data_IF_330243082585
#
_entry.id   IF_330243082585
#
_cell.length_a   1.000
_cell.length_b   1.000
_cell.length_c   1.000
_cell.angle_alpha   90.00
_cell.angle_beta   90.00
_cell.angle_gamma   90.00
#
_symmetry.space_group_name_H-M   'P 1'
#
loop_
_entity.id
_entity.type
_entity.pdbx_description
1 polymer ?
#
# COMPACT_ATOMS: atom_id res chain seq x y z
N UNK A 1 -26.49 -30.95 -6.08
CA UNK A 1 -25.33 -29.79 -6.68
C UNK A 1 -25.51 -28.08 -6.56
N UNK A 2 -24.85 -27.82 -5.55
CA UNK A 2 -24.28 -26.45 -5.72
C UNK A 2 -23.72 -25.61 -6.05
N UNK A 3 -24.56 -24.79 -7.46
CA UNK A 3 -23.68 -24.08 -7.94
C UNK A 3 -22.95 -23.11 -6.83
N UNK A 4 -21.78 -23.08 -6.97
CA UNK A 4 -21.13 -22.34 -6.46
C UNK A 4 -20.73 -21.02 -6.96
N UNK A 5 -22.05 -20.26 -6.56
CA UNK A 5 -21.87 -18.85 -7.17
C UNK A 5 -20.80 -17.76 -6.69
N UNK A 6 -19.63 -18.21 -6.51
CA UNK A 6 -18.23 -17.50 -6.22
C UNK A 6 -18.25 -16.45 -7.14
N UNK A 7 -18.53 -15.10 -7.39
CA UNK A 7 -17.53 -14.05 -7.73
C UNK A 7 -16.43 -14.59 -8.34
N UNK A 8 -15.89 -14.79 -9.80
CA UNK A 8 -14.50 -14.75 -9.96
C UNK A 8 -13.92 -13.42 -10.39
N UNK A 9 -12.31 -12.86 -10.15
CA UNK A 9 -11.94 -11.98 -10.11
C UNK A 9 -10.10 -12.56 -10.88
N UNK A 10 -9.81 -11.97 -11.38
CA UNK A 10 -8.40 -11.84 -11.93
C UNK A 10 -7.16 -11.46 -10.87
N UNK A 11 -6.04 -13.11 -11.36
CA UNK A 11 -4.59 -12.77 -10.46
C UNK A 11 -3.80 -13.54 -11.72
N UNK A 12 -3.23 -12.61 -11.76
CA UNK A 12 -2.53 -12.44 -13.13
C UNK A 12 -3.26 -13.36 -14.13
N UNK A 13 -2.80 -14.10 -14.96
CA UNK A 13 -3.60 -14.91 -16.41
C UNK A 13 -4.51 -15.64 -15.76
N UNK A 14 -4.83 -15.91 -15.19
CA UNK A 14 -6.12 -17.10 -14.42
C UNK A 14 -6.99 -16.27 -13.62
N UNK A 15 -8.51 -16.85 -14.01
CA UNK A 15 -9.89 -16.18 -13.07
C UNK A 15 -9.94 -17.56 -11.92
N UNK A 16 -9.66 -16.75 -10.72
CA UNK A 16 -9.62 -17.53 -9.67
C UNK A 16 -10.68 -16.85 -8.44
N UNK A 17 -11.68 -17.43 -8.00
CA UNK A 17 -12.50 -17.11 -6.61
C UNK A 17 -11.65 -15.74 -5.96
N UNK A 18 -12.90 -14.73 -5.63
CA UNK A 18 -12.30 -13.57 -4.76
C UNK A 18 -11.86 -13.76 -3.50
N UNK A 19 -12.57 -15.02 -2.84
CA UNK A 19 -11.87 -15.60 -1.60
C UNK A 19 -10.64 -15.94 -1.46
N UNK A 20 -10.32 -16.44 -2.72
CA UNK A 20 -9.44 -17.37 -2.56
C UNK A 20 -8.04 -16.44 -3.39
N UNK A 21 -8.17 -14.97 -3.60
CA UNK A 21 -7.28 -14.29 -4.23
C UNK A 21 -5.98 -13.51 -3.45
N UNK A 22 -7.29 -13.36 -1.68
CA UNK A 22 -5.89 -12.72 -0.76
C UNK A 22 -5.25 -13.77 -0.37
N UNK A 23 -5.58 -14.38 -0.10
CA UNK A 23 -4.77 -15.40 0.05
C UNK A 23 -3.83 -15.88 -0.73
N UNK A 24 -3.81 -16.49 -2.10
CA UNK A 24 -2.82 -16.36 -3.15
C UNK A 24 -2.02 -15.37 -3.27
N UNK A 25 -2.54 -14.23 -3.22
CA UNK A 25 -1.64 -12.75 -3.04
C UNK A 25 -0.70 -12.99 -1.96
N UNK A 26 -1.39 -12.78 -0.66
CA UNK A 26 -0.82 -13.24 0.58
C UNK A 26 0.53 -14.26 0.37
N UNK A 27 0.47 -15.23 -0.03
CA UNK A 27 0.96 -16.29 -0.11
C UNK A 27 2.75 -15.73 -1.20
N UNK A 28 2.43 -14.76 -2.34
CA UNK A 28 3.50 -14.50 -3.17
C UNK A 28 4.16 -13.47 -2.29
N UNK A 29 3.14 -12.37 -1.66
CA UNK A 29 4.33 -11.43 -0.77
C UNK A 29 5.48 -11.92 0.31
N UNK A 30 4.74 -13.07 0.63
CA UNK A 30 5.09 -13.71 2.30
C UNK A 30 6.53 -14.25 1.61
N UNK A 31 6.26 -15.02 0.20
CA UNK A 31 7.58 -15.77 0.41
C UNK A 31 9.08 -14.80 -0.75
N UNK A 32 8.53 -13.62 -1.12
CA UNK A 32 9.09 -12.67 -1.85
C UNK A 32 9.53 -11.48 -0.83
N UNK A 33 9.10 -10.89 0.54
CA UNK A 33 9.29 -10.12 1.30
C UNK A 33 10.47 -9.42 0.99
N UNK A 34 11.31 -9.98 1.42
CA UNK A 34 13.11 -9.76 1.93
C UNK A 34 13.50 -9.61 0.66
N UNK A 35 13.48 -9.79 -0.98
CA UNK A 35 14.12 -9.50 -1.78
C UNK A 35 13.21 -8.69 -2.98
N UNK A 36 11.46 -8.09 -2.42
CA UNK A 36 11.20 -7.56 -3.16
C UNK A 36 11.28 -6.07 -3.58
N UNK A 37 12.20 -5.90 -2.98
CA UNK A 37 12.66 -4.37 -3.69
C UNK A 37 13.46 -4.48 -5.48
N UNK A 38 14.65 -5.89 -4.97
CA UNK A 38 15.84 -6.04 -5.74
C UNK A 38 14.98 -6.73 -7.15
N UNK A 39 13.64 -7.40 -6.35
CA UNK A 39 12.97 -8.42 -7.98
C UNK A 39 11.97 -7.02 -8.44
N UNK A 40 11.85 -6.11 -8.00
CA UNK A 40 10.87 -4.72 -8.45
C UNK A 40 11.99 -4.04 -9.27
N UNK A 41 13.23 -3.23 -8.87
CA UNK A 41 14.09 -3.03 -9.37
C UNK A 41 14.50 -4.23 -10.94
N UNK A 42 14.94 -5.05 -10.64
CA UNK A 42 15.43 -5.99 -11.62
C UNK A 42 13.78 -6.23 -13.03
N UNK A 43 12.44 -6.26 -12.21
CA UNK A 43 11.85 -6.61 -13.64
C UNK A 43 11.52 -4.76 -13.54
N UNK A 44 11.46 -3.80 -13.61
CA UNK A 44 11.34 -2.36 -13.95
C UNK A 44 12.29 -1.59 -14.11
N UNK A 45 13.33 -1.90 -14.53
CA UNK A 45 14.73 -1.30 -14.35
C UNK A 45 14.91 -0.05 -13.60
N UNK A 46 14.40 -0.01 -12.66
CA UNK A 46 14.51 0.93 -11.74
C UNK A 46 13.37 2.51 -11.83
N UNK A 47 12.60 1.95 -13.21
CA UNK A 47 11.32 3.10 -13.12
C UNK A 47 10.58 3.69 -12.62
N UNK A 48 10.32 2.14 -11.70
CA UNK A 48 9.11 2.58 -10.44
C UNK A 48 9.57 3.49 -9.44
N UNK A 49 11.13 3.65 -9.17
CA UNK A 49 11.45 4.45 -8.05
C UNK A 49 11.48 5.95 -8.49
N UNK A 50 11.54 6.51 -9.73
CA UNK A 50 11.24 7.11 -10.65
C UNK A 50 9.74 7.77 -10.34
N UNK A 51 8.77 6.42 -11.08
CA UNK A 51 7.20 7.20 -10.65
C UNK A 51 7.02 7.61 -9.40
N UNK A 52 7.54 6.69 -8.50
CA UNK A 52 7.10 6.73 -7.22
C UNK A 52 7.39 8.34 -6.98
N UNK A 53 8.69 8.80 -6.87
CA UNK A 53 9.37 10.36 -6.79
C UNK A 53 8.12 11.46 -7.74
N UNK A 54 7.98 11.09 -8.80
CA UNK A 54 7.45 11.95 -9.31
C UNK A 54 5.82 11.95 -8.56
N UNK A 55 5.00 10.83 -8.43
CA UNK A 55 3.96 11.17 -7.31
C UNK A 55 3.91 11.77 -6.35
N UNK A 56 5.30 11.38 -5.75
CA UNK A 56 5.37 12.66 -4.66
C UNK A 56 5.63 14.23 -4.48
N UNK A 57 6.28 14.48 -5.54
CA UNK A 57 6.62 16.03 -6.16
C UNK A 57 5.18 16.41 -7.15
N UNK A 58 4.01 15.50 -7.03
CA UNK A 58 2.74 15.89 -8.24
C UNK A 58 1.96 15.84 -6.88
N UNK A 59 2.03 15.32 -5.93
CA UNK A 59 0.66 15.14 -4.90
C UNK A 59 0.61 16.46 -4.01
N UNK A 60 1.46 17.53 -3.96
CA UNK A 60 1.31 18.90 -3.52
C UNK A 60 1.21 18.79 -2.18
N UNK A 61 2.41 17.97 -0.93
CA UNK A 61 2.16 17.58 0.22
C UNK A 61 2.70 18.79 0.58
N UNK A 62 1.98 19.29 1.56
CA UNK A 62 2.41 20.24 2.88
C UNK A 62 2.90 19.66 3.94
N UNK A 63 3.50 20.20 5.04
CA UNK A 63 4.20 19.73 6.15
C UNK A 63 3.44 19.19 7.03
N UNK A 64 2.38 19.53 7.35
CA UNK A 64 1.17 19.65 8.31
C UNK A 64 0.29 18.50 7.96
N UNK A 65 0.01 17.57 6.88
CA UNK A 65 -0.49 16.84 6.12
C UNK A 65 -0.28 15.39 6.85
N UNK A 66 -1.79 15.01 7.51
CA UNK A 66 -2.15 13.59 7.57
C UNK A 66 -2.04 12.65 6.69
N UNK A 67 -0.86 12.12 6.21
CA UNK A 67 -0.93 11.01 5.18
C UNK A 67 -1.76 9.29 5.36
N UNK A 68 -2.42 8.70 4.76
CA UNK A 68 -2.46 7.30 4.55
C UNK A 68 -1.69 6.59 3.53
N UNK A 69 -0.90 5.33 3.18
CA UNK A 69 -0.26 5.12 2.41
C UNK A 69 -0.71 3.72 2.15
N UNK A 70 -1.43 3.16 1.17
CA UNK A 70 -2.78 1.84 1.33
C UNK A 70 -1.98 1.12 0.67
N UNK A 71 -2.09 0.14 1.57
CA UNK A 71 -0.65 -1.29 0.20
C UNK A 71 0.06 -0.77 0.25
N UNK A 72 1.13 -0.30 1.23
CA UNK A 72 2.55 0.38 1.14
C UNK A 72 3.78 -0.17 1.11
N UNK A 73 3.25 -1.37 1.63
CA UNK A 73 4.26 -2.38 1.50
C UNK A 73 5.22 -2.57 2.45
N UNK A 74 6.77 -2.50 1.32
CA UNK A 74 8.10 -2.11 2.40
C UNK A 74 8.11 -0.23 2.43
N UNK A 75 7.22 0.31 2.03
CA UNK A 75 7.31 2.15 3.19
C UNK A 75 8.11 2.95 1.90
N UNK A 76 8.47 1.97 0.61
CA UNK A 76 9.22 3.44 -0.14
C UNK A 76 8.50 4.67 -0.44
N UNK A 77 7.39 4.35 -0.62
CA UNK A 77 6.25 6.04 -0.42
C UNK A 77 6.31 6.95 0.53
N UNK A 78 6.58 6.15 1.64
CA UNK A 78 6.34 6.61 3.26
C UNK A 78 8.01 6.99 3.43
N UNK A 79 8.82 6.99 2.95
CA UNK A 79 10.03 7.08 2.94
C UNK A 79 10.57 8.39 2.27
N UNK A 80 9.87 8.60 0.76
CA UNK A 80 9.89 9.77 0.05
C UNK A 80 8.95 11.01 0.80
N UNK A 81 7.93 10.62 0.72
CA UNK A 81 6.69 11.49 1.72
C UNK A 81 7.71 12.22 2.90
N UNK A 82 8.01 11.05 3.82
CA UNK A 82 8.54 11.66 5.24
C UNK A 82 9.55 13.14 4.82
N UNK A 83 10.35 12.80 4.05
CA UNK A 83 10.90 14.19 3.82
C UNK A 83 10.82 15.15 3.61
N UNK A 84 8.96 15.33 3.17
CA UNK A 84 8.32 16.55 2.52
C UNK A 84 7.79 17.34 4.13
N UNK A 85 7.39 16.52 5.09
CA UNK A 85 6.44 16.74 5.78
C UNK A 85 7.45 16.83 7.27
N UNK A 86 6.60 17.95 8.21
CA UNK A 86 7.29 18.27 9.33
C UNK A 86 6.96 17.74 10.60
N UNK A 87 7.00 17.87 11.24
CA UNK A 87 6.65 17.16 12.73
C UNK A 87 5.10 17.14 13.20
N UNK A 88 4.75 17.98 12.76
CA UNK A 88 3.05 18.66 12.46
C UNK A 88 2.17 17.63 12.06
N UNK A 89 2.64 17.06 10.50
CA UNK A 89 2.18 15.87 9.75
C UNK A 89 2.76 14.36 10.72
N UNK A 90 1.78 13.46 9.98
CA UNK A 90 1.98 12.26 10.02
C UNK A 90 2.03 11.23 9.24
N UNK A 91 2.17 10.34 9.22
CA UNK A 91 2.17 9.18 8.19
C UNK A 91 1.64 8.01 8.97
N UNK A 92 0.62 7.00 8.14
CA UNK A 92 0.38 5.71 8.47
C UNK A 92 1.18 4.95 6.86
N UNK A 93 2.23 3.80 7.77
CA UNK A 93 1.89 2.84 6.52
C UNK A 93 1.09 1.47 6.82
N UNK A 94 0.65 1.54 5.46
CA UNK A 94 -0.54 0.36 5.79
C UNK A 94 -0.79 -0.62 5.05
N UNK A 95 -0.52 -1.82 5.06
CA UNK A 95 -0.85 -3.08 3.98
C UNK A 95 -1.48 -4.43 4.88
N UNK A 96 -2.32 -5.03 4.24
CA UNK A 96 -2.63 -6.14 4.62
C UNK A 96 -1.94 -7.34 4.34
N UNK A 97 -0.99 -7.25 4.05
CA UNK A 97 0.03 -8.07 4.49
C UNK A 97 1.34 -7.66 5.77
N UNK A 98 1.38 -8.54 6.52
CA UNK A 98 1.97 -8.42 7.63
C UNK A 98 3.20 -8.44 7.45
N UNK A 99 3.66 -8.95 6.79
CA UNK A 99 5.68 -9.55 6.12
C UNK A 99 6.08 -8.59 5.89
N UNK A 100 5.17 -7.89 4.97
CA UNK A 100 5.71 -6.20 4.12
C UNK A 100 5.54 -4.87 5.07
N UNK A 101 4.62 -5.40 5.83
CA UNK A 101 4.44 -4.26 7.06
C UNK A 101 6.14 -4.56 7.95
N UNK A 102 6.36 -5.69 8.21
CA UNK A 102 7.12 -5.91 9.36
C UNK A 102 8.99 -5.31 8.61
N UNK A 103 9.04 -5.45 7.06
CA UNK A 103 9.90 -5.68 6.60
C UNK A 103 10.35 -3.67 6.55
N UNK A 104 8.72 -3.42 5.78
CA UNK A 104 8.67 -1.86 5.70
C UNK A 104 9.22 -0.82 7.36
N UNK A 105 8.71 -1.70 8.30
CA UNK A 105 8.92 -1.17 9.50
C UNK A 105 10.85 -1.26 9.59
N UNK A 106 11.16 -2.46 9.46
CA UNK A 106 12.96 -2.57 10.00
C UNK A 106 13.74 -1.81 9.04
N UNK A 107 13.02 -1.38 7.47
CA UNK A 107 13.74 -0.34 7.04
C UNK A 107 13.91 1.08 7.02
N UNK A 108 12.87 1.74 7.30
CA UNK A 108 12.10 2.64 7.66
C UNK A 108 13.06 2.67 9.52
N UNK A 109 12.90 1.92 10.46
CA UNK A 109 13.99 2.52 11.22
C UNK A 109 15.58 3.05 10.99
N UNK A 110 15.77 1.55 9.86
CA UNK A 110 17.42 1.44 9.82
C UNK A 110 17.63 2.81 8.84
N UNK A 111 16.63 3.91 8.48
CA UNK A 111 17.07 4.98 8.14
C UNK A 111 17.00 5.86 8.38
N UNK A 112 16.91 5.84 9.72
CA UNK A 112 16.52 6.64 11.13
C UNK A 112 14.91 7.73 11.15
N UNK A 113 13.97 6.46 10.23
CA UNK A 113 12.49 7.03 10.38
C UNK A 113 11.98 6.21 11.36
N UNK A 114 11.43 7.18 12.35
CA UNK A 114 10.88 6.27 13.47
C UNK A 114 9.46 6.21 13.90
N UNK A 115 9.02 7.73 13.14
CA UNK A 115 8.08 8.07 13.93
C UNK A 115 6.39 8.21 12.54
N UNK A 116 6.52 7.51 11.79
CA UNK A 116 5.58 6.64 10.82
C UNK A 116 5.02 5.43 11.93
N UNK A 117 3.56 5.60 11.80
CA UNK A 117 2.39 4.69 12.87
C UNK A 117 2.26 3.80 11.57
N UNK A 118 2.22 2.50 12.02
CA UNK A 118 2.03 1.23 11.17
C UNK A 118 0.41 0.31 11.53
N UNK A 119 -0.24 -0.01 10.60
CA UNK A 119 -1.68 -0.37 10.70
C UNK A 119 -2.08 -1.75 9.81
N UNK A 120 -1.91 -3.05 10.15
CA UNK A 120 -2.65 -3.94 9.11
C UNK A 120 -4.07 -3.92 8.98
N UNK A 121 -4.31 -3.28 7.50
CA UNK A 121 -5.45 -2.75 7.14
C UNK A 121 -5.72 -3.23 5.50
N UNK A 122 -6.93 -3.40 5.66
CA UNK A 122 -7.51 -4.03 3.68
C UNK A 122 -7.85 -2.95 3.39
N UNK A 123 -7.62 -2.39 2.31
CA UNK A 123 -7.70 -1.28 1.77
C UNK A 123 -9.07 -1.23 1.15
N UNK A 124 -9.67 -1.94 1.85
CA UNK A 124 -11.10 -2.26 1.16
C UNK A 124 -12.07 -2.26 2.46
N UNK A 125 -12.09 -1.81 3.84
CA UNK A 125 -11.95 -1.64 5.31
C UNK A 125 -11.24 -0.80 5.45
N UNK A 126 -11.48 0.61 5.86
CA UNK A 126 -10.95 1.44 6.80
C UNK A 126 -11.08 1.91 7.64
N UNK A 127 -10.36 1.40 8.90
CA UNK A 127 -10.88 1.73 10.37
C UNK A 127 -10.97 3.04 11.10
N UNK A 128 -11.23 4.20 9.97
CA UNK A 128 -11.06 5.54 10.36
C UNK A 128 -12.57 6.05 9.92
N UNK A 129 -12.61 7.58 10.52
CA UNK A 129 -13.19 8.06 10.31
C UNK A 129 -13.33 8.76 8.85
N UNK A 130 -14.31 9.53 8.54
CA UNK A 130 -14.44 10.40 7.54
C UNK A 130 -13.57 11.40 7.64
N UNK A 131 -13.13 11.92 6.65
CA UNK A 131 -12.30 13.26 6.18
C UNK A 131 -11.16 12.88 7.39
N UNK A 132 -9.99 11.91 7.68
CA UNK A 132 -9.17 12.10 8.26
C UNK A 132 -7.96 12.57 8.02
N UNK A 133 -7.94 12.06 6.26
CA UNK A 133 -6.60 12.08 6.20
C UNK A 133 -6.84 13.41 4.90
N UNK A 134 -5.59 14.33 4.86
CA UNK A 134 -5.14 15.26 4.14
C UNK A 134 -5.06 14.44 2.50
N UNK A 135 -4.29 13.71 2.22
CA UNK A 135 -3.72 12.32 1.50
C UNK A 135 -3.73 11.27 1.63
N UNK A 136 -4.26 10.32 0.42
CA UNK A 136 -3.92 8.61 0.24
C UNK A 136 -3.69 8.62 -0.47
N UNK A 137 -2.78 7.66 -0.65
CA UNK A 137 -1.51 7.04 -1.83
C UNK A 137 -1.80 5.66 -1.79
N UNK A 138 -1.64 4.99 -2.68
CA UNK A 138 -1.75 3.43 -3.19
C UNK A 138 -0.93 3.69 -4.30
N UNK A 139 0.33 3.38 -4.04
CA UNK A 139 1.42 3.02 -5.40
C UNK A 139 1.65 1.71 -5.60
N UNK A 140 1.55 1.21 -7.16
CA UNK A 140 1.04 -0.26 -7.27
C UNK A 140 0.37 -1.61 -6.91
N UNK A 141 -0.16 -1.15 -5.57
CA UNK A 141 -0.90 -2.11 -4.69
C UNK A 141 -2.42 -1.70 -5.31
N UNK A 142 -2.89 -1.24 -6.29
CA UNK A 142 -4.63 -1.31 -6.38
C UNK A 142 -4.76 -2.39 -6.95
N UNK A 143 -3.99 -2.81 -8.31
CA UNK A 143 -4.20 -4.07 -9.02
C UNK A 143 -4.12 -5.52 -8.21
N UNK A 144 -3.79 -5.40 -6.93
CA UNK A 144 -3.78 -6.73 -6.18
C UNK A 144 -5.22 -6.49 -5.14
N UNK A 145 -5.88 -5.65 -5.19
CA UNK A 145 -6.81 -5.14 -4.54
C UNK A 145 -8.20 -5.93 -5.45
N UNK A 146 -9.08 -6.99 -4.65
CA UNK A 146 -10.01 -7.50 -4.88
C UNK A 146 -11.03 -6.71 -5.61
N UNK A 147 -11.79 -5.79 -4.61
CA UNK A 147 -13.03 -5.02 -5.01
C UNK A 147 -11.97 -3.31 -5.05
N UNK A 148 -11.31 -2.83 -6.05
CA UNK A 148 -10.71 -1.48 -6.59
C UNK A 148 -11.66 -0.54 -6.72
N UNK A 149 -13.16 -0.50 -6.97
CA UNK A 149 -14.05 -0.01 -6.90
C UNK A 149 -14.30 0.71 -5.43
N UNK A 150 -14.49 -0.01 -4.67
CA UNK A 150 -14.77 0.10 -2.92
C UNK A 150 -13.75 0.66 -2.22
N UNK A 151 -12.14 0.11 -3.20
CA UNK A 151 -10.91 0.99 -1.98
C UNK A 151 -11.01 2.36 -2.00
N UNK A 152 -11.25 2.70 -3.51
CA UNK A 152 -10.89 3.99 -4.19
C UNK A 152 -11.94 4.80 -3.43
N UNK A 153 -13.49 4.09 -3.56
CA UNK A 153 -14.55 5.18 -2.93
C UNK A 153 -14.22 5.47 -1.36
N UNK A 154 -13.73 4.37 -0.60
CA UNK A 154 -13.34 4.64 0.76
C UNK A 154 -12.00 5.45 0.64
N UNK A 155 -11.13 5.61 -0.36
CA UNK A 155 -10.49 6.61 -0.53
C UNK A 155 -10.63 8.12 -0.11
N UNK A 156 -11.90 7.86 -0.64
CA UNK A 156 -12.43 9.51 -1.66
C UNK A 156 -13.33 9.71 0.06
N UNK A 157 -13.90 9.21 0.82
CA UNK A 157 -14.54 9.66 1.65
C UNK A 157 -13.83 9.66 3.10
N UNK A 158 -12.34 9.39 2.96
CA UNK A 158 -11.50 9.76 4.22
C UNK A 158 -10.51 10.41 3.67
N UNK A 159 -10.57 11.10 2.70
CA UNK A 159 -9.89 12.56 2.56
C UNK A 159 -10.35 13.93 2.44
#
# INVERSE_FOLDING_TARGET
MTIDNSKKTSFGFRQVNEKDKAEMVGDVFDSVADNYDLMNDLMSFGIHRLWKKITVETAGLREDFKILDLAGGTGDMVKLMRSKISNQGSIILSDINWSMLHEGRNRLIDEGIEDVQMAQIDAQYLPFKENTFDLITIAFGLRNVTNKKTALELSLTHI
#
